data_IF_335880630432
#
_entry.id   IF_335880630432
#
_cell.length_a   1.000
_cell.length_b   1.000
_cell.length_c   1.000
_cell.angle_alpha   90.00
_cell.angle_beta   90.00
_cell.angle_gamma   90.00
#
_symmetry.space_group_name_H-M   'P 1'
#
loop_
_entity.id
_entity.type
_entity.pdbx_description
1 polymer ?
#
# COMPACT_ATOMS: atom_id res chain seq x y z
N UNK A 1 8.61 -28.71 -8.71
CA UNK A 1 9.30 -27.40 -8.14
C UNK A 1 9.04 -26.29 -8.69
N UNK A 2 8.25 -25.07 -9.08
CA UNK A 2 7.73 -23.97 -9.86
C UNK A 2 8.20 -22.69 -9.02
N UNK A 3 9.10 -22.00 -9.70
CA UNK A 3 9.15 -20.19 -9.57
C UNK A 3 8.06 -19.54 -10.11
N UNK A 4 7.11 -19.13 -9.22
CA UNK A 4 6.17 -17.56 -9.50
C UNK A 4 6.98 -16.39 -9.23
N UNK A 5 7.28 -15.73 -10.36
CA UNK A 5 7.60 -14.11 -10.46
C UNK A 5 6.74 -13.27 -10.36
N UNK A 6 6.45 -12.48 -9.17
CA UNK A 6 5.21 -11.64 -8.48
C UNK A 6 5.92 -10.15 -8.95
N UNK A 7 5.60 -9.30 -9.82
CA UNK A 7 5.95 -8.11 -9.28
C UNK A 7 5.21 -7.63 -8.79
N UNK A 8 5.70 -6.51 -7.66
CA UNK A 8 4.62 -6.03 -6.45
C UNK A 8 5.76 -5.10 -5.86
N UNK A 9 4.69 -3.93 -5.51
CA UNK A 9 5.35 -2.34 -4.45
C UNK A 9 5.32 -3.49 -2.96
N UNK A 10 6.42 -2.57 -2.39
CA UNK A 10 6.65 -3.01 -1.07
C UNK A 10 5.55 -2.23 0.18
N UNK A 11 4.36 -2.06 -0.51
CA UNK A 11 3.12 -2.04 0.24
C UNK A 11 2.14 -2.95 0.10
N UNK A 12 1.79 -3.87 -0.63
CA UNK A 12 1.11 -5.08 -1.16
C UNK A 12 2.40 -6.26 -0.45
N UNK A 13 3.25 -6.11 -0.81
CA UNK A 13 4.56 -7.08 -0.54
C UNK A 13 4.37 -7.60 1.33
N UNK A 14 4.09 -6.10 1.83
CA UNK A 14 4.21 -5.80 3.55
C UNK A 14 3.05 -6.16 4.12
N UNK A 15 2.22 -5.81 3.05
CA UNK A 15 0.24 -6.57 3.73
C UNK A 15 -0.16 -7.85 3.36
N UNK A 16 0.23 -8.17 2.00
CA UNK A 16 -0.25 -9.32 1.44
C UNK A 16 0.65 -10.61 1.62
N UNK A 17 1.97 -10.45 1.51
CA UNK A 17 2.50 -11.75 1.41
C UNK A 17 2.80 -12.65 2.65
N UNK A 18 3.07 -12.49 3.69
CA UNK A 18 3.01 -12.85 4.95
C UNK A 18 1.87 -14.13 5.10
N UNK A 19 0.50 -13.72 5.14
CA UNK A 19 -0.10 -14.54 4.81
C UNK A 19 -0.55 -15.51 3.44
N UNK A 20 0.05 -15.27 2.37
CA UNK A 20 0.16 -15.72 1.17
C UNK A 20 1.00 -16.96 1.75
N UNK A 21 2.29 -16.61 2.39
CA UNK A 21 3.34 -17.62 2.17
C UNK A 21 2.90 -18.15 3.53
N UNK A 22 1.76 -18.40 4.66
CA UNK A 22 1.50 -18.72 5.43
C UNK A 22 0.87 -19.76 4.92
N UNK A 23 -0.46 -19.36 3.68
CA UNK A 23 -1.27 -20.54 2.66
C UNK A 23 -0.44 -21.11 2.14
N UNK A 24 0.33 -20.40 1.40
CA UNK A 24 1.17 -21.43 0.32
C UNK A 24 1.81 -22.62 1.19
N UNK A 25 2.82 -22.00 2.41
CA UNK A 25 2.97 -23.31 2.75
C UNK A 25 2.58 -24.59 3.67
N UNK A 26 0.64 -24.35 3.47
CA UNK A 26 0.49 -25.28 4.13
C UNK A 26 0.05 -26.34 2.54
N UNK A 27 -0.29 -25.70 1.42
CA UNK A 27 -1.21 -26.23 0.37
C UNK A 27 -0.18 -26.82 -0.76
N UNK A 28 1.12 -26.22 -1.09
CA UNK A 28 2.28 -25.83 -1.43
C UNK A 28 3.77 -25.98 -1.39
N UNK A 29 4.30 -26.63 -0.84
CA UNK A 29 5.49 -26.38 0.23
C UNK A 29 6.89 -26.15 -0.67
N UNK A 30 6.61 -26.57 -1.54
CA UNK A 30 7.48 -26.61 -2.75
C UNK A 30 7.60 -25.61 -4.09
N UNK A 31 6.68 -24.61 -3.66
CA UNK A 31 6.65 -23.74 -4.38
C UNK A 31 7.51 -22.82 -4.05
N UNK A 32 8.09 -21.35 -5.13
CA UNK A 32 8.66 -20.85 -4.73
C UNK A 32 8.38 -19.65 -5.33
N UNK A 33 8.61 -18.26 -4.85
CA UNK A 33 7.80 -17.05 -4.87
C UNK A 33 8.98 -16.66 -5.07
N UNK A 34 9.15 -15.46 -6.21
CA UNK A 34 10.26 -14.85 -6.46
C UNK A 34 9.49 -13.35 -6.64
N UNK A 35 9.90 -12.12 -5.86
CA UNK A 35 8.78 -11.15 -5.93
C UNK A 35 9.86 -9.98 -6.49
N UNK A 36 9.54 -9.28 -7.73
CA UNK A 36 10.03 -8.07 -8.18
C UNK A 36 9.77 -6.75 -7.69
N UNK A 37 10.56 -6.01 -7.83
CA UNK A 37 10.28 -4.33 -7.79
C UNK A 37 9.61 -3.96 -8.94
N UNK A 38 8.81 -2.81 -8.82
CA UNK A 38 7.91 -2.45 -10.24
C UNK A 38 9.06 -1.90 -11.14
N UNK A 39 10.15 -1.54 -10.21
CA UNK A 39 10.96 -0.70 -11.37
C UNK A 39 12.09 -1.46 -12.34
N UNK A 40 12.12 -2.59 -11.64
CA UNK A 40 12.51 -3.78 -12.74
C UNK A 40 11.69 -4.99 -13.77
N UNK A 41 10.80 -4.51 -13.75
CA UNK A 41 9.56 -5.13 -14.42
C UNK A 41 8.82 -4.17 -15.74
N UNK A 42 8.93 -4.48 -16.35
CA UNK A 42 8.18 -4.07 -18.09
C UNK A 42 7.17 -4.77 -18.14
N UNK A 43 6.12 -4.20 -18.76
CA UNK A 43 5.05 -5.52 -19.37
C UNK A 43 5.41 -5.95 -20.36
N UNK A 44 6.79 -5.94 -21.33
CA UNK A 44 6.94 -6.69 -22.14
C UNK A 44 7.55 -7.96 -21.55
N UNK A 45 8.00 -8.09 -20.07
CA UNK A 45 8.84 -8.74 -19.57
C UNK A 45 7.35 -9.90 -18.86
N UNK A 46 5.93 -9.52 -18.71
CA UNK A 46 5.16 -9.93 -18.58
C UNK A 46 4.23 -10.21 -19.69
N UNK A 47 4.59 -9.53 -20.62
CA UNK A 47 3.69 -10.44 -22.25
C UNK A 47 5.03 -11.97 -22.35
N UNK A 48 6.72 -11.93 -22.40
CA UNK A 48 7.26 -12.34 -22.40
C UNK A 48 6.79 -13.87 -21.38
N UNK A 49 6.32 -13.91 -20.47
CA UNK A 49 5.77 -14.43 -19.16
C UNK A 49 7.25 -15.37 -18.79
N UNK A 50 7.99 -13.75 -18.71
CA UNK A 50 9.05 -13.82 -17.81
C UNK A 50 9.01 -13.42 -16.17
N UNK A 51 7.26 -13.00 -16.12
CA UNK A 51 6.83 -11.96 -14.91
C UNK A 51 5.47 -12.98 -14.80
N UNK A 52 5.09 -13.73 -13.77
CA UNK A 52 3.56 -14.58 -13.95
C UNK A 52 2.90 -13.46 -13.96
N UNK A 53 3.06 -12.32 -12.60
CA UNK A 53 1.60 -12.27 -12.36
C UNK A 53 2.26 -10.17 -11.79
N UNK A 54 1.37 -9.75 -12.12
CA UNK A 54 1.84 -8.01 -10.96
C UNK A 54 0.23 -7.99 -10.24
N UNK A 55 1.15 -7.42 -8.88
CA UNK A 55 0.14 -6.82 -7.75
C UNK A 55 0.48 -5.59 -7.40
N UNK A 56 -0.35 -4.31 -7.70
CA UNK A 56 0.00 -3.34 -7.50
C UNK A 56 -1.12 -2.35 -8.00
N UNK A 57 -0.73 -1.15 -7.67
CA UNK A 57 -1.92 0.09 -7.76
C UNK A 57 -1.45 0.79 -9.09
N UNK A 58 -1.72 0.95 -10.26
CA UNK A 58 -1.84 0.54 -11.51
C UNK A 58 -2.42 2.08 -11.93
N UNK A 59 -1.26 2.73 -12.84
CA UNK A 59 -2.13 3.89 -13.33
C UNK A 59 -2.69 3.46 -15.14
N UNK A 60 -2.00 2.99 -15.54
CA UNK A 60 -2.61 2.28 -16.63
C UNK A 60 -2.13 1.02 -16.89
N UNK A 61 -3.03 -0.03 -17.60
CA UNK A 61 -2.67 -1.39 -17.71
C UNK A 61 -2.92 -1.05 -19.17
N UNK A 62 -2.35 -1.88 -19.88
CA UNK A 62 -2.56 -2.41 -21.09
C UNK A 62 -4.19 -2.93 -21.27
N UNK A 63 -4.39 -2.90 -22.06
CA UNK A 63 -5.75 -3.17 -22.74
C UNK A 63 -6.11 -5.28 -22.86
N UNK A 64 -4.85 -5.15 -22.95
CA UNK A 64 -5.02 -7.31 -23.78
C UNK A 64 -4.96 -7.53 -22.63
N UNK A 65 -4.20 -6.91 -20.96
CA UNK A 65 -4.41 -7.46 -19.67
C UNK A 65 -5.39 -7.84 -19.02
N UNK A 66 -5.51 -9.24 -18.51
CA UNK A 66 -6.48 -9.18 -17.64
C UNK A 66 -6.45 -8.84 -16.58
N UNK A 67 -7.41 -8.26 -15.71
CA UNK A 67 -6.62 -7.67 -14.41
C UNK A 67 -8.46 -7.94 -13.30
N UNK A 68 -8.22 -8.16 -11.67
CA UNK A 68 -8.50 -8.09 -11.17
C UNK A 68 -8.62 -7.71 -9.59
N UNK A 69 -9.47 -6.98 -8.80
CA UNK A 69 -9.20 -6.31 -7.86
C UNK A 69 -8.83 -6.68 -6.35
N UNK A 70 -8.07 -6.46 -5.92
CA UNK A 70 -7.67 -7.09 -4.93
C UNK A 70 -8.35 -6.72 -3.53
N UNK A 71 -7.96 -5.46 -3.17
CA UNK A 71 -8.93 -4.99 -1.99
C UNK A 71 -8.63 -3.22 -2.38
N UNK A 72 -9.77 -2.77 -1.85
CA UNK A 72 -9.77 -0.94 -1.44
C UNK A 72 -8.99 -0.97 -0.84
N UNK A 73 -8.43 0.37 -0.11
CA UNK A 73 -7.34 0.76 0.91
C UNK A 73 -7.62 2.39 1.19
N UNK A 74 -7.54 2.72 2.62
CA UNK A 74 -7.98 4.27 2.65
C UNK A 74 -6.35 4.79 2.69
N UNK A 75 -6.49 6.08 3.53
CA UNK A 75 -4.91 6.61 4.11
C UNK A 75 -5.15 6.99 5.68
N UNK A 76 -4.57 6.55 6.21
CA UNK A 76 -4.59 7.24 7.67
C UNK A 76 -2.74 7.74 8.02
N UNK A 77 -3.10 8.63 8.99
CA UNK A 77 -2.05 9.55 9.48
C UNK A 77 -1.13 8.62 10.88
N UNK A 78 0.11 8.50 10.91
CA UNK A 78 0.74 7.72 11.93
C UNK A 78 1.22 9.23 12.33
N UNK A 79 1.97 9.13 13.49
CA UNK A 79 2.46 10.31 14.62
C UNK A 79 2.91 9.94 15.54
N UNK A 80 3.89 10.38 16.20
CA UNK A 80 4.65 10.16 17.84
C UNK A 80 3.37 10.29 18.85
N UNK A 81 3.42 9.61 19.78
CA UNK A 81 2.07 9.88 20.72
C UNK A 81 2.96 11.16 21.72
N UNK A 82 3.53 11.79 21.40
CA UNK A 82 4.35 12.94 21.66
C UNK A 82 3.80 14.20 21.10
N UNK A 83 3.35 14.12 19.38
CA UNK A 83 3.39 15.22 18.79
C UNK A 83 2.77 16.09 19.13
N UNK A 84 3.04 17.29 19.22
CA UNK A 84 1.78 18.71 19.04
C UNK A 84 0.57 18.45 18.54
N UNK A 85 0.27 17.85 17.77
CA UNK A 85 -0.93 17.41 17.06
C UNK A 85 -1.66 16.40 17.29
N UNK A 86 -0.93 15.47 18.23
CA UNK A 86 -1.46 14.23 18.61
C UNK A 86 -2.72 14.00 19.59
N UNK A 87 -3.01 15.15 20.21
CA UNK A 87 -4.74 15.40 20.73
C UNK A 87 -5.46 15.60 19.82
N UNK A 88 -5.17 16.45 18.63
CA UNK A 88 -5.97 17.13 17.46
C UNK A 88 -5.63 17.15 16.86
N UNK A 89 -5.47 16.37 15.88
CA UNK A 89 -5.08 16.83 14.26
C UNK A 89 -6.33 16.99 13.53
N UNK A 90 -5.90 18.48 13.49
CA UNK A 90 -7.10 19.53 12.31
C UNK A 90 -5.99 19.51 11.14
N UNK A 91 -7.08 20.43 10.55
CA UNK A 91 -6.00 20.61 8.85
C UNK A 91 -4.92 21.84 8.85
N UNK A 92 -5.45 22.56 10.08
CA UNK A 92 -4.22 23.28 10.32
C UNK A 92 -2.92 22.81 10.75
N UNK A 93 -3.29 22.02 12.23
CA UNK A 93 -1.94 21.52 13.10
C UNK A 93 -1.40 20.35 11.79
N UNK A 94 -1.80 19.57 10.62
CA UNK A 94 -1.48 18.71 9.43
C UNK A 94 -0.45 19.45 8.88
N UNK A 95 -1.09 21.03 8.39
CA UNK A 95 -0.50 21.73 7.70
C UNK A 95 0.69 22.55 7.91
N UNK A 96 0.93 22.99 9.57
CA UNK A 96 1.89 23.18 9.97
C UNK A 96 3.05 22.12 10.17
N UNK A 97 3.01 21.19 10.38
CA UNK A 97 3.54 20.27 11.15
C UNK A 97 4.81 19.18 9.13
N UNK A 98 5.28 19.00 10.01
CA UNK A 98 6.52 18.36 8.71
C UNK A 98 6.29 17.05 8.39
N UNK A 99 6.44 16.55 6.99
CA UNK A 99 5.85 15.62 6.43
C UNK A 99 6.78 14.36 6.18
N UNK A 100 6.52 13.33 6.29
CA UNK A 100 7.06 12.08 5.07
C UNK A 100 6.40 11.92 4.23
N UNK A 101 7.21 12.09 3.13
CA UNK A 101 6.13 11.11 1.63
C UNK A 101 7.54 10.00 0.94
N UNK A 102 6.06 8.79 0.67
CA UNK A 102 6.60 8.10 0.20
C UNK A 102 6.39 8.29 -1.16
N UNK A 103 7.38 7.71 -2.00
CA UNK A 103 7.51 7.85 -3.47
C UNK A 103 7.22 7.06 -3.81
N UNK A 104 5.93 7.68 -5.48
CA UNK A 104 5.79 6.06 -5.74
C UNK A 104 7.11 5.07 -6.28
N UNK A 105 6.45 4.12 -6.09
CA UNK A 105 7.41 2.94 -6.73
C UNK A 105 6.58 2.30 -8.16
N UNK A 106 7.11 2.53 -9.27
CA UNK A 106 6.48 2.19 -10.42
C UNK A 106 7.25 2.59 -11.66
N UNK A 107 6.70 1.05 -12.90
CA UNK A 107 7.39 1.62 -14.31
C UNK A 107 7.36 3.26 -14.44
N UNK A 108 8.09 3.70 -14.97
CA UNK A 108 8.12 5.31 -15.64
C UNK A 108 8.65 6.37 -14.29
N UNK A 109 8.70 5.89 -13.17
CA UNK A 109 8.76 7.06 -12.17
C UNK A 109 10.66 7.37 -12.84
N UNK A 110 10.93 8.51 -13.21
CA UNK A 110 12.35 8.92 -13.06
C UNK A 110 13.24 9.40 -11.78
N UNK A 111 14.10 10.01 -12.24
CA UNK A 111 15.11 9.58 -10.89
C UNK A 111 14.55 11.34 -10.10
N UNK A 112 14.54 11.46 -8.81
CA UNK A 112 14.42 12.21 -8.12
C UNK A 112 13.32 12.70 -7.93
N UNK A 113 12.96 13.86 -6.66
CA UNK A 113 12.15 14.58 -6.86
C UNK A 113 12.27 15.39 -6.84
N UNK A 114 11.43 16.72 -8.15
CA UNK A 114 11.81 18.17 -7.98
C UNK A 114 10.41 18.63 -6.62
N UNK A 115 10.85 19.00 -5.22
CA UNK A 115 10.46 19.90 -4.12
C UNK A 115 9.84 20.81 -5.01
N UNK A 116 10.11 21.53 -6.00
CA UNK A 116 9.02 22.44 -6.75
C UNK A 116 7.97 22.16 -7.55
N UNK A 117 8.19 21.33 -8.14
CA UNK A 117 7.71 20.63 -8.65
C UNK A 117 6.69 19.75 -8.37
N UNK A 118 5.20 20.11 -7.61
CA UNK A 118 4.19 19.38 -6.77
C UNK A 118 3.45 18.64 -7.79
N UNK A 119 3.26 19.13 -8.72
CA UNK A 119 2.29 18.48 -9.57
C UNK A 119 2.66 17.05 -10.28
N UNK A 120 2.89 16.07 -9.25
CA UNK A 120 3.27 14.73 -9.16
C UNK A 120 3.51 13.60 -8.04
N UNK A 121 3.48 14.47 -6.89
CA UNK A 121 3.82 14.04 -5.44
C UNK A 121 2.70 12.67 -5.04
N UNK A 122 1.54 12.83 -5.71
CA UNK A 122 0.77 11.72 -5.49
C UNK A 122 -0.57 11.53 -4.73
N UNK A 123 -1.85 11.00 -4.73
CA UNK A 123 -2.73 10.96 -4.24
C UNK A 123 -3.58 12.03 -2.83
N UNK A 124 -2.13 11.93 -2.04
CA UNK A 124 -2.24 12.97 -0.73
C UNK A 124 -1.93 14.17 -1.12
N UNK A 125 -1.27 14.44 -1.73
CA UNK A 125 -0.94 15.87 -2.21
C UNK A 125 -2.14 16.63 -3.39
N UNK A 126 -2.34 15.86 -4.27
CA UNK A 126 -3.56 16.18 -5.09
C UNK A 126 -4.89 16.32 -4.22
N UNK A 127 -4.81 15.15 -3.41
CA UNK A 127 -6.35 15.42 -2.63
C UNK A 127 -6.08 17.59 -1.73
N UNK A 128 -4.52 17.55 -1.33
CA UNK A 128 -4.56 19.09 -0.75
C UNK A 128 -4.81 19.70 -2.00
N UNK A 129 -3.94 19.56 -2.91
CA UNK A 129 -4.40 20.60 -4.07
C UNK A 129 -5.67 21.01 -4.60
N UNK A 130 -6.15 20.28 -4.38
CA UNK A 130 -7.79 20.08 -4.40
C UNK A 130 -8.63 21.36 -3.97
N UNK A 131 -8.12 21.38 -2.59
CA UNK A 131 -8.55 22.50 -1.10
C UNK A 131 -7.78 23.88 -1.25
N UNK A 132 -6.74 23.90 -1.89
CA UNK A 132 -6.25 24.63 -2.52
C UNK A 132 -4.38 25.21 -0.84
N UNK A 133 -4.43 23.69 -0.86
CA UNK A 133 -3.36 23.30 -0.01
C UNK A 133 -2.45 22.87 0.02
N UNK A 134 -1.06 22.91 0.50
CA UNK A 134 -0.14 22.23 0.19
C UNK A 134 0.68 21.99 1.86
N UNK A 135 1.84 20.72 1.99
CA UNK A 135 2.21 20.31 2.89
C UNK A 135 3.27 20.34 2.76
N UNK A 136 4.59 20.67 4.21
CA UNK A 136 5.69 20.89 4.30
C UNK A 136 6.46 19.38 4.09
N UNK A 137 6.96 19.13 3.07
CA UNK A 137 7.75 17.36 2.96
C UNK A 137 9.11 18.04 3.50
N UNK A 138 9.04 17.03 4.47
CA UNK A 138 11.38 16.96 5.32
C UNK A 138 11.48 15.85 4.79
N UNK A 139 11.28 15.18 4.21
CA UNK A 139 11.98 13.50 4.21
C UNK A 139 11.26 12.98 2.99
N UNK A 140 11.79 12.56 1.92
CA UNK A 140 11.32 11.46 0.90
C UNK A 140 11.96 10.02 1.10
N UNK A 141 11.20 9.33 0.79
CA UNK A 141 11.81 8.08 0.91
C UNK A 141 10.75 7.10 -0.33
N UNK A 142 11.42 6.25 -0.69
CA UNK A 142 10.96 5.21 -1.45
C UNK A 142 10.23 4.05 -1.05
N UNK A 143 10.68 3.59 0.22
CA UNK A 143 9.87 2.36 1.07
C UNK A 143 9.12 2.79 1.98
N UNK A 144 7.84 2.01 1.73
CA UNK A 144 6.40 2.18 2.82
C UNK A 144 6.79 1.81 4.80
N UNK A 145 8.27 0.98 4.65
CA UNK A 145 8.79 0.54 5.84
C UNK A 145 9.60 1.79 6.49
N UNK A 146 9.85 2.64 5.77
CA UNK A 146 10.92 4.02 6.43
C UNK A 146 10.15 4.73 7.21
N UNK A 147 8.45 5.36 6.62
CA UNK A 147 7.39 6.30 7.86
C UNK A 147 7.82 5.56 9.86
N UNK A 148 7.64 4.41 9.73
CA UNK A 148 7.50 4.06 11.20
C UNK A 148 8.65 4.35 11.88
N UNK A 149 9.78 3.97 11.50
CA UNK A 149 11.09 4.68 11.89
C UNK A 149 11.62 5.86 12.33
N UNK A 150 11.20 6.77 11.02
CA UNK A 150 11.14 8.59 10.77
C UNK A 150 10.13 9.10 11.75
N UNK A 151 8.69 8.95 12.21
CA UNK A 151 7.57 9.25 12.29
C UNK A 151 7.95 9.08 14.26
N UNK A 152 8.96 8.45 14.79
CA UNK A 152 9.13 8.46 16.67
C UNK A 152 9.85 9.76 16.24
N UNK A 153 10.47 10.44 15.60
CA UNK A 153 11.08 12.02 15.53
C UNK A 153 9.26 12.41 15.88
N UNK A 154 9.50 13.46 17.12
CA UNK A 154 8.38 13.93 17.15
C UNK A 154 7.46 15.08 16.32
N UNK A 155 8.68 15.67 15.40
CA UNK A 155 7.80 16.61 14.68
C UNK A 155 7.16 16.12 13.30
N UNK A 156 7.25 14.76 13.03
CA UNK A 156 7.58 14.11 11.74
C UNK A 156 5.40 13.33 12.04
N UNK A 157 5.24 13.45 10.59
CA UNK A 157 4.24 13.17 10.19
C UNK A 157 3.79 12.20 9.05
N UNK A 158 3.66 10.91 8.93
CA UNK A 158 3.53 10.27 7.76
C UNK A 158 2.18 9.70 7.67
N UNK A 159 1.70 10.17 5.94
CA UNK A 159 0.18 9.59 5.45
C UNK A 159 0.56 8.53 5.02
N UNK A 160 -0.08 7.42 4.81
CA UNK A 160 0.14 6.24 4.59
C UNK A 160 -1.38 5.10 4.04
N UNK A 161 -1.07 4.12 3.32
CA UNK A 161 -2.50 3.60 3.31
C UNK A 161 -2.90 2.97 4.34
N UNK A 162 -3.77 2.47 5.06
CA UNK A 162 -4.30 2.92 6.43
C UNK A 162 -4.04 0.45 6.59
N UNK A 163 -4.13 -0.21 6.18
CA UNK A 163 -3.55 -1.36 6.48
C UNK A 163 -2.02 -1.36 6.86
N UNK A 164 -1.01 -0.31 5.37
CA UNK A 164 -0.07 -0.55 6.41
C UNK A 164 0.51 0.80 7.81
N UNK A 165 -0.75 1.45 7.85
CA UNK A 165 0.15 2.05 9.06
C UNK A 165 -0.32 1.59 10.13
N UNK A 166 -1.44 0.40 9.99
CA UNK A 166 -2.10 -0.66 11.45
C UNK A 166 -0.70 -1.36 11.63
N UNK A 167 -0.33 -2.15 10.78
CA UNK A 167 0.94 -2.44 10.50
C UNK A 167 2.10 -2.11 11.44
N UNK A 168 2.23 -0.68 11.20
CA UNK A 168 3.36 0.19 11.96
C UNK A 168 3.14 0.64 13.10
N UNK A 169 1.76 1.11 13.58
CA UNK A 169 1.08 0.90 14.59
C UNK A 169 1.56 0.30 15.87
N UNK A 170 2.18 -1.53 15.42
CA UNK A 170 2.23 -1.92 16.65
C UNK A 170 3.54 -1.58 17.56
N UNK A 171 4.41 -0.32 16.75
CA UNK A 171 5.22 0.07 17.85
C UNK A 171 4.06 1.00 18.69
N UNK A 172 5.02 0.64 19.95
CA UNK A 172 3.56 1.45 21.00
C UNK A 172 4.13 3.38 21.15
N UNK A 173 5.33 4.48 20.23
CA UNK A 173 5.75 5.54 20.24
C UNK A 173 4.39 6.00 18.96
N UNK A 174 3.68 5.00 18.47
CA UNK A 174 3.11 5.67 17.23
C UNK A 174 1.20 5.46 17.08
N UNK A 175 1.03 6.51 16.28
CA UNK A 175 -0.62 5.99 16.98
C UNK A 175 -1.11 7.05 15.52
N UNK A 176 -2.40 5.81 15.55
CA UNK A 176 -3.32 6.31 14.19
C UNK A 176 -4.26 6.99 14.34
N UNK A 177 -4.17 8.23 13.28
CA UNK A 177 -5.42 9.21 13.41
C UNK A 177 -5.44 9.27 12.01
N UNK A 178 -6.83 9.44 11.49
CA UNK A 178 -7.54 9.97 10.79
C UNK A 178 -6.99 11.50 9.56
N UNK A 179 -6.80 11.05 8.55
CA UNK A 179 -6.16 12.69 7.67
C UNK A 179 -7.33 13.86 7.83
N UNK A 180 -7.25 14.70 8.45
CA UNK A 180 -8.10 15.40 8.42
C UNK A 180 -9.05 16.32 7.26
N UNK A 181 -8.59 15.85 6.03
CA UNK A 181 -9.07 16.06 4.82
C UNK A 181 -9.35 15.08 3.89
N UNK A 182 -10.14 15.07 2.76
CA UNK A 182 -10.43 13.93 2.46
C UNK A 182 -9.75 13.48 0.74
N UNK A 183 -9.00 11.83 1.38
CA UNK A 183 -8.57 11.77 0.25
C UNK A 183 -9.05 10.04 -0.22
N UNK A 184 -9.32 10.35 -1.59
CA UNK A 184 -10.00 8.75 -2.40
C UNK A 184 -9.30 7.41 -1.87
N UNK A 185 -9.87 6.47 -1.90
CA UNK A 185 -9.58 5.12 -1.65
C UNK A 185 -8.76 5.44 -2.75
N UNK A 186 -7.92 4.03 -3.01
CA UNK A 186 -7.07 3.73 -4.13
C UNK A 186 -7.64 2.08 -4.00
N UNK A 187 -7.29 1.18 -5.52
CA UNK A 187 -7.80 0.16 -5.28
C UNK A 187 -5.93 -0.84 -5.52
N UNK A 188 -5.89 -1.64 -4.71
CA UNK A 188 -5.03 -3.03 -5.20
C UNK A 188 -5.80 -3.81 -6.32
N UNK A 189 -5.02 -3.86 -7.58
CA UNK A 189 -4.93 -4.93 -8.22
C UNK A 189 -4.09 -5.62 -8.98
N UNK A 190 -4.68 -7.03 -9.04
CA UNK A 190 -3.48 -7.89 -9.75
C UNK A 190 -3.61 -8.10 -11.13
N UNK A 191 -2.60 -7.71 -11.89
CA UNK A 191 -2.96 -8.37 -13.24
C UNK A 191 -1.66 -9.28 -13.70
N UNK A 192 -2.43 -9.52 -15.22
CA UNK A 192 -1.33 -10.76 -16.24
C UNK A 192 -1.88 -10.81 -17.51
N UNK A 193 -0.73 -11.36 -18.19
CA UNK A 193 -0.97 -10.83 -19.83
C UNK A 193 -1.49 -12.35 -20.10
N UNK A 194 -2.39 -12.38 -20.92
CA UNK A 194 -3.35 -13.24 -21.67
C UNK A 194 -2.85 -15.14 -21.75
N UNK A 195 -1.62 -14.74 -21.97
CA UNK A 195 -0.80 -16.13 -22.52
C UNK A 195 -0.95 -16.86 -20.95
N UNK A 196 -1.06 -16.55 -19.78
CA UNK A 196 -1.04 -17.63 -18.24
C UNK A 196 -2.35 -17.62 -18.25
N UNK A 197 -3.38 -16.80 -18.69
CA UNK A 197 -4.97 -16.91 -17.96
C UNK A 197 -5.29 -18.16 -18.29
N UNK A 198 -5.19 -19.28 -19.24
CA UNK A 198 -5.70 -20.46 -18.62
C UNK A 198 -4.85 -21.52 -18.26
N UNK A 199 -3.72 -20.95 -17.80
CA UNK A 199 -2.49 -22.04 -17.21
C UNK A 199 -2.98 -22.41 -15.52
N UNK A 200 -2.49 -23.86 -15.34
CA UNK A 200 -3.56 -24.63 -14.43
C UNK A 200 -3.15 -23.56 -13.22
N UNK A 201 -1.81 -24.07 -13.22
CA UNK A 201 -1.23 -23.80 -11.87
C UNK A 201 -1.12 -22.01 -11.50
N UNK A 202 -1.13 -21.25 -12.96
CA UNK A 202 -1.04 -19.53 -12.58
C UNK A 202 -2.47 -19.25 -12.33
N UNK A 203 -3.81 -20.09 -12.77
CA UNK A 203 -5.06 -20.09 -12.09
C UNK A 203 -4.92 -20.04 -10.55
N UNK A 204 -4.80 -21.39 -10.17
CA UNK A 204 -4.57 -21.74 -8.79
C UNK A 204 -3.86 -20.56 -8.02
N UNK A 205 -2.69 -20.25 -8.22
CA UNK A 205 -2.11 -18.74 -7.50
C UNK A 205 -2.99 -17.44 -7.52
N UNK A 206 -3.23 -17.36 -8.75
CA UNK A 206 -4.17 -16.52 -8.49
C UNK A 206 -5.47 -16.54 -7.48
N UNK A 207 -6.36 -17.71 -7.42
CA UNK A 207 -7.51 -18.11 -6.39
C UNK A 207 -6.93 -18.08 -5.42
N UNK A 208 -5.51 -18.48 -5.04
CA UNK A 208 -5.27 -18.70 -3.83
C UNK A 208 -5.26 -17.31 -3.28
N UNK A 209 -4.05 -16.28 -4.00
CA UNK A 209 -4.33 -14.67 -3.37
C UNK A 209 -5.29 -14.14 -3.18
N UNK A 210 -6.64 -14.16 -3.98
CA UNK A 210 -7.69 -13.78 -3.83
C UNK A 210 -8.52 -14.29 -2.69
N UNK A 211 -8.11 -15.36 -2.04
CA UNK A 211 -8.83 -16.44 -1.50
C UNK A 211 -8.15 -15.62 0.27
N UNK A 212 -6.81 -15.70 0.45
CA UNK A 212 -6.31 -14.91 1.17
C UNK A 212 -6.69 -13.88 1.73
N UNK A 213 -6.88 -12.80 0.48
CA UNK A 213 -6.94 -11.56 0.62
C UNK A 213 -8.82 -11.15 1.06
N UNK A 214 -9.63 -12.24 0.43
CA UNK A 214 -10.61 -12.09 1.32
C UNK A 214 -11.01 -12.29 2.23
N UNK A 215 -10.03 -13.72 3.16
CA UNK A 215 -10.39 -13.18 4.56
C UNK A 215 -9.43 -12.12 5.17
N UNK A 216 -8.75 -11.77 4.72
CA UNK A 216 -8.19 -10.62 5.37
C UNK A 216 -8.97 -9.04 5.85
N UNK A 217 -10.03 -9.41 4.83
CA UNK A 217 -10.69 -8.01 5.05
C UNK A 217 -12.30 -8.56 5.59
N UNK A 218 -12.18 -10.11 5.89
CA UNK A 218 -13.32 -10.72 6.49
C UNK A 218 -12.91 -10.42 8.44
N UNK A 219 -11.57 -10.72 8.17
CA UNK A 219 -11.07 -10.29 9.58
C UNK A 219 -10.91 -9.14 10.05
N UNK A 220 -10.83 -7.96 9.04
CA UNK A 220 -10.80 -6.61 9.64
C UNK A 220 -12.04 -6.24 9.82
N UNK A 221 -13.12 -5.87 9.44
CA UNK A 221 -14.56 -6.30 9.45
C UNK A 221 -15.07 -6.83 10.61
N UNK A 222 -14.71 -7.97 11.48
CA UNK A 222 -15.24 -8.72 12.56
C UNK A 222 -14.49 -7.57 13.72
N UNK A 223 -12.98 -7.59 13.32
CA UNK A 223 -12.37 -6.25 14.16
C UNK A 223 -13.37 -5.27 14.56
N UNK A 224 -14.02 -4.57 13.37
CA UNK A 224 -14.34 -2.94 13.50
C UNK A 224 -15.36 -3.22 14.01
N UNK A 225 -16.11 -4.37 14.06
CA UNK A 225 -17.24 -4.26 14.17
C UNK A 225 -17.11 -4.73 16.13
N UNK A 226 -16.40 -5.62 16.71
CA UNK A 226 -15.83 -6.09 17.91
C UNK A 226 -15.54 -4.52 18.65
N UNK A 227 -14.96 -3.76 18.40
CA UNK A 227 -14.67 -2.66 18.74
C UNK A 227 -15.59 -1.30 19.01
N UNK A 228 -16.21 -1.28 17.64
CA UNK A 228 -17.80 -0.62 18.07
C UNK A 228 -18.90 -0.90 19.03
N UNK A 229 -19.27 -2.17 19.11
CA UNK A 229 -19.65 -3.10 19.95
C UNK A 229 -19.35 -2.65 21.83
N UNK A 230 -18.10 -2.34 21.66
CA UNK A 230 -17.95 -2.21 23.18
C UNK A 230 -18.04 -0.52 23.63
N UNK A 231 -17.92 0.15 22.90
CA UNK A 231 -18.12 1.74 22.63
C UNK A 231 -20.38 2.15 23.01
N UNK A 232 -20.99 1.35 22.46
CA UNK A 232 -22.62 1.38 22.78
C UNK A 232 -22.74 0.78 23.89
N UNK A 233 -22.00 0.33 24.76
CA UNK A 233 -22.74 0.25 26.39
C UNK A 233 -22.47 1.75 27.44
N UNK A 234 -21.89 2.53 26.86
CA UNK A 234 -21.58 3.71 27.76
C UNK A 234 -22.90 4.89 27.45
#
# INVERSE_FOLDING_TARGET
NRVFRIMTSDYAEATLVPRLVKALRSEAPNVVLDFLTPSDVSYRDMEQGKVDLAINRFNEIPQSFHQVLVWRDSFSCILNDKHPAVTHLNLKSYLDAQHIWVSKTGMGVGFGVNPDKQGGLGWIDQALERIGQRRKISVFTRHYQMPALLAQNVDLIATLPTRMARLQAQNPKLVIKDPPFYIPEFELKMAWCPLLHHHPAHRWLRQLILFVARQMIEEENREFLTNNSQFSHY
#
